data_IF_787640607600
#
_entry.id   IF_787640607600
#
_cell.length_a   1.000
_cell.length_b   1.000
_cell.length_c   1.000
_cell.angle_alpha   90.00
_cell.angle_beta   90.00
_cell.angle_gamma   90.00
#
_symmetry.space_group_name_H-M   'P 1'
#
loop_
_entity.id
_entity.type
_entity.pdbx_description
1 polymer ?
#
# COMPACT_ATOMS: atom_id res chain seq x y z
N UNK A 1 20.21 27.23 -14.96
CA UNK A 1 21.04 27.73 -13.48
C UNK A 1 20.21 26.35 -12.48
N UNK A 2 18.59 26.63 -12.12
CA UNK A 2 18.27 26.14 -11.21
C UNK A 2 18.40 24.35 -11.24
N UNK A 3 18.26 24.16 -12.58
CA UNK A 3 18.57 22.77 -13.13
C UNK A 3 19.83 22.24 -12.36
N UNK A 4 20.83 22.39 -12.87
CA UNK A 4 22.55 22.94 -13.07
C UNK A 4 22.66 22.74 -11.34
N UNK A 5 22.18 23.21 -10.69
CA UNK A 5 22.43 23.69 -9.15
C UNK A 5 21.78 22.48 -8.31
N UNK A 6 20.44 22.08 -9.02
CA UNK A 6 19.75 20.78 -8.69
C UNK A 6 20.79 19.66 -8.53
N UNK A 7 21.11 19.34 -9.96
CA UNK A 7 21.70 17.95 -10.24
C UNK A 7 23.12 18.64 -9.35
N UNK A 8 23.31 19.37 -9.25
CA UNK A 8 25.46 19.13 -8.14
C UNK A 8 24.58 19.07 -6.78
N UNK A 9 23.48 19.54 -6.20
CA UNK A 9 22.99 18.76 -4.92
C UNK A 9 23.15 17.39 -4.96
N UNK A 10 22.57 16.48 -6.19
CA UNK A 10 21.80 15.67 -6.48
C UNK A 10 22.45 14.56 -8.07
N UNK A 11 23.51 14.63 -7.78
CA UNK A 11 24.23 13.99 -8.79
C UNK A 11 23.74 12.86 -9.38
N UNK A 12 23.45 11.71 -8.40
CA UNK A 12 23.10 10.75 -8.59
C UNK A 12 21.17 10.83 -9.26
N UNK A 13 20.58 11.70 -9.30
CA UNK A 13 18.89 12.32 -9.87
C UNK A 13 18.66 11.36 -11.35
N UNK A 14 18.55 10.58 -11.93
CA UNK A 14 17.66 10.26 -13.07
C UNK A 14 16.51 11.13 -13.28
N UNK A 15 15.97 11.05 -12.54
CA UNK A 15 14.43 12.11 -12.61
C UNK A 15 14.01 12.92 -12.16
N UNK A 16 13.85 13.96 -12.13
CA UNK A 16 13.87 15.14 -11.38
C UNK A 16 12.95 16.22 -11.58
N UNK A 17 12.51 17.13 -10.50
CA UNK A 17 11.77 18.46 -11.26
C UNK A 17 11.95 18.85 -10.30
N UNK A 18 12.81 20.21 -10.31
CA UNK A 18 13.57 21.38 -9.23
C UNK A 18 12.15 21.86 -8.60
N UNK A 19 11.39 22.26 -9.26
CA UNK A 19 10.24 23.23 -8.73
C UNK A 19 9.97 22.48 -8.08
N UNK A 20 9.72 21.40 -7.75
CA UNK A 20 8.88 20.27 -6.86
C UNK A 20 9.54 19.99 -5.78
N UNK A 21 11.19 19.68 -5.78
CA UNK A 21 11.98 19.69 -5.29
C UNK A 21 11.98 17.66 -4.71
N UNK A 22 11.39 16.97 -5.69
CA UNK A 22 11.00 15.76 -6.19
C UNK A 22 12.11 15.29 -7.07
N UNK A 23 13.03 14.04 -6.89
CA UNK A 23 13.92 13.30 -7.55
C UNK A 23 14.26 11.80 -6.70
N UNK A 24 14.39 10.95 -8.02
CA UNK A 24 14.90 9.68 -7.56
C UNK A 24 15.81 9.41 -8.62
N UNK A 25 16.58 8.10 -8.28
CA UNK A 25 18.13 7.63 -8.14
C UNK A 25 17.45 6.99 -9.93
N UNK A 26 18.33 5.84 -10.47
CA UNK A 26 18.04 4.93 -11.40
C UNK A 26 17.54 3.72 -10.50
N UNK A 27 17.46 3.52 -9.62
CA UNK A 27 16.91 2.21 -9.07
C UNK A 27 15.77 2.51 -8.22
N UNK A 28 15.27 3.90 -7.99
CA UNK A 28 14.01 4.42 -7.47
C UNK A 28 12.77 4.45 -8.84
N UNK A 29 13.76 5.04 -9.79
CA UNK A 29 13.07 4.73 -11.40
C UNK A 29 12.85 3.39 -11.62
N UNK A 30 13.71 2.05 -11.30
CA UNK A 30 13.63 1.06 -12.09
C UNK A 30 12.38 0.51 -11.09
N UNK A 31 12.46 0.94 -9.83
CA UNK A 31 11.36 0.24 -8.44
C UNK A 31 10.03 0.47 -8.73
N UNK A 32 9.88 1.72 -9.21
CA UNK A 32 8.59 2.61 -9.94
C UNK A 32 8.16 2.23 -10.48
N UNK A 33 8.81 1.77 -12.00
CA UNK A 33 8.43 1.30 -13.30
C UNK A 33 8.18 -0.53 -13.29
N UNK A 34 8.72 -0.98 -12.52
CA UNK A 34 8.56 -2.86 -12.02
C UNK A 34 6.85 -2.55 -11.36
N UNK A 35 6.65 -1.61 -10.62
CA UNK A 35 5.08 -1.58 -9.48
C UNK A 35 4.52 -1.26 -10.55
N UNK A 36 4.67 0.18 -11.72
CA UNK A 36 3.57 0.43 -12.68
C UNK A 36 3.46 -0.82 -13.96
N UNK A 37 4.27 -1.46 -13.88
CA UNK A 37 3.63 -2.76 -14.78
C UNK A 37 2.80 -4.01 -14.17
N UNK A 38 3.04 -4.00 -12.67
CA UNK A 38 2.31 -5.03 -12.15
C UNK A 38 0.93 -4.29 -11.77
N UNK A 39 1.00 -3.11 -11.59
CA UNK A 39 -0.51 -1.84 -11.65
C UNK A 39 -1.35 -2.09 -13.15
N UNK A 40 -0.51 -2.25 -14.51
CA UNK A 40 -1.22 -2.55 -15.59
C UNK A 40 -1.59 -3.82 -15.98
N UNK A 41 -0.88 -4.57 -15.28
CA UNK A 41 -1.16 -6.08 -15.28
C UNK A 41 -2.58 -6.69 -14.76
N UNK A 42 -2.63 -5.73 -13.83
CA UNK A 42 -4.22 -5.83 -12.89
C UNK A 42 -5.29 -5.15 -13.81
N UNK A 43 -4.95 -4.36 -14.28
CA UNK A 43 -5.92 -3.42 -14.86
C UNK A 43 -6.60 -4.82 -16.13
N UNK A 44 -5.57 -5.17 -16.76
CA UNK A 44 -5.50 -6.10 -18.25
C UNK A 44 -6.50 -6.88 -17.32
N UNK A 45 -6.33 -7.81 -16.50
CA UNK A 45 -6.81 -9.03 -16.06
C UNK A 45 -8.14 -8.27 -15.82
N UNK A 46 -8.54 -7.40 -15.07
CA UNK A 46 -9.81 -7.22 -15.02
C UNK A 46 -10.86 -6.47 -16.11
N UNK A 47 -10.33 -6.05 -16.95
CA UNK A 47 -10.47 -5.74 -18.58
C UNK A 47 -11.38 -7.00 -19.14
N UNK A 48 -10.05 -8.41 -18.63
CA UNK A 48 -10.55 -9.51 -19.89
C UNK A 48 -11.80 -10.05 -19.16
N UNK A 49 -12.31 -9.66 -17.51
CA UNK A 49 -13.28 -10.13 -17.20
C UNK A 49 -15.45 -8.87 -17.73
N UNK A 50 -14.92 -7.98 -17.88
CA UNK A 50 -15.86 -6.64 -18.08
C UNK A 50 -16.13 -6.41 -19.47
N UNK A 51 -14.72 -7.02 -20.40
CA UNK A 51 -14.98 -6.24 -21.85
C UNK A 51 -14.26 -5.08 -22.30
N UNK A 52 -14.17 -4.46 -21.27
CA UNK A 52 -13.87 -3.15 -21.77
C UNK A 52 -12.36 -2.39 -20.75
N UNK A 53 -11.55 -2.07 -21.47
CA UNK A 53 -9.79 -2.22 -21.83
C UNK A 53 -9.83 -0.42 -21.08
N UNK A 54 -10.16 -0.46 -19.45
CA UNK A 54 -9.74 0.53 -18.81
C UNK A 54 -7.80 0.51 -18.50
N UNK A 55 -7.37 1.00 -19.72
CA UNK A 55 -6.09 1.77 -19.14
C UNK A 55 -5.79 2.65 -18.49
N UNK A 56 -4.95 2.75 -17.07
CA UNK A 56 -5.16 3.74 -16.16
C UNK A 56 -3.94 4.45 -16.96
N UNK A 57 -3.80 5.85 -16.72
CA UNK A 57 -2.77 7.15 -17.00
C UNK A 57 -1.65 6.83 -16.68
N UNK A 58 -0.74 6.96 -17.23
CA UNK A 58 1.15 7.12 -17.10
C UNK A 58 0.89 7.96 -15.78
N UNK A 59 1.76 7.43 -15.02
CA UNK A 59 1.89 8.10 -13.45
C UNK A 59 2.80 9.07 -13.83
N UNK A 60 3.16 9.88 -12.89
CA UNK A 60 4.50 11.45 -12.63
C UNK A 60 5.72 10.09 -12.25
N UNK A 61 6.23 9.83 -13.02
CA UNK A 61 7.36 9.01 -12.90
C UNK A 61 8.17 9.71 -11.72
N UNK A 62 8.17 11.14 -11.81
CA UNK A 62 9.42 11.88 -10.80
C UNK A 62 8.87 11.92 -9.51
N UNK A 63 7.70 11.77 -9.57
CA UNK A 63 7.22 11.46 -8.25
C UNK A 63 6.76 10.42 -7.45
N UNK A 64 6.81 9.19 -8.60
CA UNK A 64 7.05 7.52 -8.01
C UNK A 64 8.51 7.39 -7.72
N UNK A 65 9.34 7.71 -8.74
CA UNK A 65 10.74 7.53 -8.25
C UNK A 65 10.93 8.43 -6.72
N UNK A 66 10.55 9.49 -6.62
CA UNK A 66 10.55 10.33 -5.18
C UNK A 66 10.23 9.60 -3.90
N UNK A 67 8.97 9.15 -4.23
CA UNK A 67 8.26 8.08 -3.38
C UNK A 67 8.72 6.96 -3.02
N UNK A 68 9.77 6.63 -3.85
CA UNK A 68 10.24 5.52 -3.53
C UNK A 68 11.60 5.33 -3.05
N UNK A 69 12.20 6.84 -3.23
CA UNK A 69 13.44 7.26 -2.79
C UNK A 69 13.67 7.55 -1.24
N UNK A 70 12.25 8.12 -0.86
CA UNK A 70 11.98 8.52 0.50
C UNK A 70 11.63 6.99 1.21
N UNK A 71 11.00 6.13 0.43
CA UNK A 71 10.90 4.46 1.66
C UNK A 71 11.92 4.18 1.64
N UNK A 72 13.27 4.30 0.99
CA UNK A 72 14.42 3.90 0.40
C UNK A 72 15.40 4.48 2.25
N UNK A 73 15.39 5.71 2.09
CA UNK A 73 15.99 6.57 2.71
C UNK A 73 15.57 7.28 4.02
N UNK A 74 14.34 7.55 4.24
CA UNK A 74 13.58 7.58 5.37
C UNK A 74 13.13 6.64 6.36
N UNK A 75 12.73 5.79 5.35
CA UNK A 75 11.91 4.67 6.10
C UNK A 75 12.21 3.30 6.12
N UNK A 76 13.98 2.88 5.79
CA UNK A 76 14.91 2.31 6.03
C UNK A 76 14.69 1.03 5.87
N UNK A 77 13.57 1.12 4.22
CA UNK A 77 13.16 0.45 3.60
C UNK A 77 14.47 -0.13 2.19
N UNK A 78 14.67 -1.57 1.69
CA UNK A 78 15.15 -1.43 0.30
C UNK A 78 14.46 -1.72 -1.21
N UNK A 79 14.59 -1.60 -1.95
CA UNK A 79 13.27 -1.42 -3.36
C UNK A 79 13.14 -2.50 -3.30
N UNK A 80 14.04 -3.85 -3.02
CA UNK A 80 13.92 -5.25 -2.95
C UNK A 80 12.09 -5.30 -1.86
N UNK A 81 12.41 -5.12 -0.85
CA UNK A 81 11.27 -4.85 0.16
C UNK A 81 10.05 -4.51 -0.23
N UNK A 82 10.20 -3.26 -1.27
CA UNK A 82 9.35 -2.57 -1.63
C UNK A 82 8.87 -3.19 -2.24
N UNK A 83 9.24 -4.01 -3.45
CA UNK A 83 8.94 -4.73 -4.93
C UNK A 83 8.11 -5.96 -4.08
N UNK A 84 8.64 -6.68 -3.39
CA UNK A 84 8.03 -7.75 -2.49
C UNK A 84 7.05 -7.32 -1.53
N UNK A 85 6.74 -6.56 -0.93
CA UNK A 85 5.77 -6.08 0.07
C UNK A 85 4.34 -5.89 -1.71
N UNK A 86 4.32 -4.81 -2.54
CA UNK A 86 3.24 -4.81 -3.55
C UNK A 86 3.67 -6.15 -4.59
N UNK A 87 4.08 -7.14 -4.77
CA UNK A 87 3.70 -8.66 -5.40
C UNK A 87 2.64 -9.18 -4.24
N UNK A 88 2.61 -8.74 -2.68
CA UNK A 88 1.58 -9.69 -2.12
C UNK A 88 0.27 -8.58 -2.18
N UNK A 89 0.70 -7.17 -1.88
CA UNK A 89 -0.50 -6.35 -2.48
C UNK A 89 -1.61 -6.65 -3.59
N UNK A 90 -0.60 -7.07 -4.54
CA UNK A 90 -1.12 -7.51 -5.70
C UNK A 90 -1.92 -8.54 -5.62
N UNK A 91 -2.32 -9.55 -5.22
CA UNK A 91 -2.60 -10.82 -5.13
C UNK A 91 -3.45 -10.88 -4.20
N UNK A 92 -3.61 -9.74 -2.92
CA UNK A 92 -4.90 -9.52 -2.23
C UNK A 92 -6.11 -8.76 -2.97
N UNK A 93 -7.19 -9.07 -2.87
CA UNK A 93 -8.09 -8.54 -3.66
C UNK A 93 -8.52 -7.49 -3.23
N UNK A 94 -8.53 -7.32 -2.19
CA UNK A 94 -8.79 -6.06 -1.16
C UNK A 94 -7.81 -4.96 -1.68
N UNK A 95 -6.85 -5.20 -1.20
CA UNK A 95 -5.17 -4.15 -1.36
C UNK A 95 -5.14 -4.03 -2.76
N UNK A 96 -4.83 -4.96 -3.98
CA UNK A 96 -5.09 -4.22 -5.21
C UNK A 96 -5.50 -3.43 -5.90
N UNK A 97 -6.43 -2.97 -5.34
CA UNK A 97 -7.74 -2.30 -5.69
C UNK A 97 -7.61 -0.96 -5.20
N UNK A 98 -6.84 -0.85 -3.79
CA UNK A 98 -6.98 0.17 -3.06
C UNK A 98 -5.15 0.51 -3.02
N UNK A 99 -4.40 -0.08 -3.85
CA UNK A 99 -2.83 0.71 -3.19
C UNK A 99 -2.24 0.50 -5.09
N UNK A 100 -2.33 1.71 -5.40
CA UNK A 100 -1.85 2.27 -7.13
C UNK A 100 -0.78 2.77 -7.04
N UNK A 101 -0.17 3.20 -6.60
CA UNK A 101 0.57 3.89 -5.96
C UNK A 101 1.93 3.51 -5.38
N UNK A 102 3.16 4.29 -5.55
CA UNK A 102 4.04 4.66 -4.09
C UNK A 102 4.07 4.83 -2.62
N UNK A 103 3.15 6.13 -3.10
CA UNK A 103 2.60 7.26 -1.99
C UNK A 103 1.64 5.94 -1.32
N UNK A 104 0.77 5.78 -1.68
CA UNK A 104 -0.32 4.58 -1.25
C UNK A 104 0.36 3.61 -0.19
N UNK A 105 0.88 2.99 -1.27
CA UNK A 105 1.89 1.78 -0.52
C UNK A 105 2.46 2.32 0.65
N UNK A 106 3.45 3.28 0.87
CA UNK A 106 4.10 3.83 1.57
C UNK A 106 3.01 4.33 2.90
N UNK A 107 2.03 5.02 2.59
CA UNK A 107 1.09 5.23 3.53
C UNK A 107 0.29 4.11 4.40
N UNK A 108 0.04 2.83 3.59
CA UNK A 108 -0.74 2.06 4.32
C UNK A 108 0.43 0.89 4.09
N UNK A 109 1.82 1.05 4.88
CA UNK A 109 3.20 0.12 5.02
C UNK A 109 2.72 -0.92 5.78
N UNK A 110 2.37 -0.06 7.31
CA UNK A 110 2.51 -0.87 8.44
C UNK A 110 0.98 -1.82 8.77
N UNK A 111 -0.01 -1.42 7.95
CA UNK A 111 -1.16 -1.80 7.90
C UNK A 111 -0.57 -3.16 7.25
N UNK A 112 -0.42 -3.20 6.02
CA UNK A 112 0.43 -4.05 5.04
C UNK A 112 1.05 -5.09 5.42
N UNK A 113 2.19 -4.69 6.37
CA UNK A 113 2.92 -5.42 7.16
C UNK A 113 2.85 -6.39 8.02
N UNK A 114 1.54 -6.41 8.62
CA UNK A 114 0.16 -6.71 9.61
C UNK A 114 -0.11 -7.99 8.78
N UNK A 115 -1.42 -7.35 8.25
CA UNK A 115 -2.19 -8.15 7.00
C UNK A 115 -1.33 -9.36 6.40
N UNK A 116 -0.43 -9.19 5.71
CA UNK A 116 0.07 -9.47 5.02
C UNK A 116 1.50 -10.47 5.13
N UNK A 117 1.18 -10.36 6.25
CA UNK A 117 2.69 -11.40 7.12
C UNK A 117 2.20 -12.77 7.01
N UNK A 118 2.91 -13.60 6.43
CA UNK A 118 2.81 -14.67 6.30
C UNK A 118 2.33 -15.53 7.76
N UNK A 119 2.17 -15.17 8.51
CA UNK A 119 2.22 -15.60 10.29
C UNK A 119 0.74 -15.29 11.00
N UNK A 120 0.23 -14.20 10.11
CA UNK A 120 -0.88 -13.63 10.77
C UNK A 120 -2.26 -13.93 10.00
N UNK A 121 -1.95 -14.27 8.58
CA UNK A 121 -3.17 -15.11 7.98
C UNK A 121 -3.72 -16.31 8.25
N UNK A 122 -3.72 -16.79 9.72
CA UNK A 122 -4.54 -18.09 9.95
C UNK A 122 -5.24 -18.06 11.52
N UNK A 123 -5.28 -16.27 12.01
CA UNK A 123 -5.79 -16.39 13.22
C UNK A 123 -6.56 -15.57 12.93
N UNK A 124 -7.66 -15.12 12.10
CA UNK A 124 -8.58 -14.01 12.04
C UNK A 124 -10.42 -15.49 12.09
N UNK A 125 -9.58 -17.03 11.49
CA UNK A 125 -10.87 -18.06 11.69
C UNK A 125 -10.96 -18.78 12.97
N UNK A 126 -11.82 -18.07 14.10
CA UNK A 126 -12.23 -18.24 15.62
C UNK A 126 -11.81 -18.86 16.11
N UNK A 127 -11.13 -18.15 17.14
CA UNK A 127 -11.05 -17.80 18.33
C UNK A 127 -12.08 -17.30 19.22
N UNK A 128 -13.59 -18.12 18.97
CA UNK A 128 -14.38 -17.32 19.79
C UNK A 128 -14.07 -18.27 21.27
N UNK A 129 -13.21 -17.63 22.13
CA UNK A 129 -12.99 -18.22 23.82
C UNK A 129 -14.53 -18.79 24.21
N UNK A 130 -14.93 -19.87 24.11
CA UNK A 130 -15.66 -20.47 24.90
C UNK A 130 -16.50 -20.05 26.14
N UNK A 131 -15.64 -19.11 26.81
CA UNK A 131 -15.52 -18.52 27.94
C UNK A 131 -16.46 -17.01 28.13
N UNK A 132 -16.01 -16.80 26.70
CA UNK A 132 -16.59 -15.25 26.32
C UNK A 132 -18.36 -15.35 26.57
N UNK A 133 -18.84 -16.56 25.89
CA UNK A 133 -19.83 -16.44 25.46
C UNK A 133 -20.69 -17.18 26.32
N UNK A 134 -20.28 -17.69 27.49
CA UNK A 134 -21.30 -18.36 28.76
C UNK A 134 -21.74 -17.83 29.48
N UNK A 135 -20.64 -16.39 29.58
CA UNK A 135 -21.11 -15.40 30.77
C UNK A 135 -22.72 -14.68 30.28
N UNK A 136 -22.74 -14.33 29.32
CA UNK A 136 -24.07 -13.80 28.96
C UNK A 136 -25.56 -14.15 28.29
N UNK A 137 -25.16 -15.93 28.08
CA UNK A 137 -26.11 -17.08 27.99
C UNK A 137 -26.96 -17.14 28.84
N UNK A 138 -26.62 -16.85 30.22
CA UNK A 138 -27.30 -16.81 31.35
C UNK A 138 -28.06 -15.85 31.65
N UNK A 139 -27.71 -14.75 31.25
CA UNK A 139 -28.09 -13.46 31.75
C UNK A 139 -29.57 -12.83 31.17
N UNK A 140 -30.82 -13.08 31.91
CA UNK A 140 -31.97 -12.86 31.86
C UNK A 140 -32.40 -11.43 31.30
N UNK A 141 -32.43 -10.91 30.39
CA UNK A 141 -32.54 -9.21 29.68
C UNK A 141 -33.88 -9.24 30.01
N UNK A 142 -34.37 -9.71 30.55
CA UNK A 142 -36.09 -9.45 30.58
C UNK A 142 -36.47 -8.73 31.75
N UNK A 143 -35.64 -8.55 32.61
CA UNK A 143 -35.43 -7.75 33.35
C UNK A 143 -34.29 -6.94 33.67
N UNK A 144 -35.12 -5.87 32.82
CA UNK A 144 -34.54 -4.09 32.84
C UNK A 144 -35.61 -3.48 34.00
N UNK A 145 -34.69 -3.12 34.85
CA UNK A 145 -35.30 -2.44 36.27
C UNK A 145 -35.46 -0.81 35.51
N UNK A 146 -36.60 -1.11 36.29
CA UNK A 146 -37.68 0.42 35.75
C UNK A 146 -37.09 1.98 36.42
N UNK A 147 -36.45 2.86 35.89
CA UNK A 147 -35.38 3.57 36.24
C UNK A 147 -34.40 3.88 34.64
N UNK A 148 -34.29 3.14 33.90
CA UNK A 148 -33.44 3.12 32.60
C UNK A 148 -34.32 3.85 31.25
N UNK A 149 -35.45 4.65 31.56
CA UNK A 149 -35.96 5.56 29.86
C UNK A 149 -34.86 6.49 29.88
N UNK A 150 -34.79 7.00 28.60
CA UNK A 150 -34.32 8.45 28.45
C UNK A 150 -35.16 9.56 28.30
#
# INVERSE_FOLDING_TARGET
MAEQDFLTRHPDAVVFSPKKRQWGTQDDLTCAQWLWKKIIALYEQAAECDGEVVRPKEPNWTAWANEIRLMCVQDGRTHKQICEMYSRVSRDPFWCRNVLSPSKLREKWDELSLRLSPSVSTYTEKREDPYFKSSYDNVDYSQIPAGFRG
#
